data_IF_766507096180
#
_entry.id   IF_766507096180
#
_cell.length_a   1.000
_cell.length_b   1.000
_cell.length_c   1.000
_cell.angle_alpha   90.00
_cell.angle_beta   90.00
_cell.angle_gamma   90.00
#
_symmetry.space_group_name_H-M   'P 1'
#
loop_
_entity.id
_entity.type
_entity.pdbx_description
1 polymer ?
#
# COMPACT_ATOMS: atom_id res chain seq x y z
N UNK A 1 20.53 5.67 -0.31
CA UNK A 1 21.30 4.10 -0.57
C UNK A 1 19.81 2.91 -0.64
N UNK A 2 20.14 2.18 -1.61
CA UNK A 2 18.78 1.44 -2.22
C UNK A 2 18.68 0.29 -1.80
N UNK A 3 17.42 -0.25 -1.54
CA UNK A 3 16.98 -1.34 -1.19
C UNK A 3 17.01 -2.89 -1.75
N UNK A 4 17.69 -3.46 -1.36
CA UNK A 4 17.84 -4.75 -2.83
C UNK A 4 16.42 -6.01 -2.07
N UNK A 5 15.72 -5.91 -3.47
CA UNK A 5 15.13 -6.29 -3.65
C UNK A 5 14.85 -8.41 -3.30
N UNK A 6 14.70 -8.87 -2.50
CA UNK A 6 14.91 -10.69 -2.01
C UNK A 6 13.76 -11.30 -2.93
N UNK A 7 14.82 -11.98 -4.04
CA UNK A 7 13.78 -12.74 -5.15
C UNK A 7 12.78 -13.64 -4.28
N UNK A 8 12.02 -13.97 -5.36
CA UNK A 8 10.65 -13.72 -4.69
C UNK A 8 10.16 -15.39 -4.01
N UNK A 9 10.68 -16.64 -4.75
CA UNK A 9 10.92 -17.93 -4.15
C UNK A 9 11.47 -17.76 -2.44
N UNK A 10 12.63 -17.30 -2.46
CA UNK A 10 13.63 -17.20 -1.54
C UNK A 10 12.91 -16.55 0.09
N UNK A 11 12.27 -15.02 -0.35
CA UNK A 11 11.02 -14.05 0.43
C UNK A 11 10.14 -15.28 0.99
N UNK A 12 9.20 -15.64 -0.07
CA UNK A 12 8.26 -16.54 0.36
C UNK A 12 8.69 -17.86 1.09
N UNK A 13 9.52 -18.48 0.89
CA UNK A 13 9.50 -19.39 1.79
C UNK A 13 10.35 -19.09 3.08
N UNK A 14 11.06 -18.13 3.19
CA UNK A 14 11.30 -17.68 4.46
C UNK A 14 10.04 -17.21 5.28
N UNK A 15 8.83 -16.19 4.79
CA UNK A 15 8.10 -15.97 4.96
C UNK A 15 6.74 -17.66 6.11
N UNK A 16 6.64 -18.06 4.92
CA UNK A 16 5.81 -19.26 4.88
C UNK A 16 6.35 -20.12 6.21
N UNK A 17 7.95 -19.98 6.25
CA UNK A 17 8.56 -20.97 7.39
C UNK A 17 8.48 -20.13 8.54
N UNK A 18 8.34 -18.66 8.66
CA UNK A 18 8.24 -17.72 9.86
C UNK A 18 6.60 -17.70 10.51
N UNK A 19 5.55 -17.74 9.28
CA UNK A 19 4.19 -18.26 10.12
C UNK A 19 4.22 -19.25 10.42
N UNK A 20 4.85 -20.58 9.60
CA UNK A 20 4.78 -21.76 10.61
C UNK A 20 5.43 -21.56 12.21
N UNK A 21 6.76 -20.85 12.03
CA UNK A 21 7.09 -20.68 13.55
C UNK A 21 6.43 -20.24 14.62
N UNK A 22 5.70 -19.47 13.86
CA UNK A 22 4.67 -18.51 14.86
C UNK A 22 3.64 -19.39 15.12
N UNK A 23 2.84 -20.14 14.63
CA UNK A 23 1.41 -21.19 14.73
C UNK A 23 2.41 -22.07 15.91
N UNK A 24 3.36 -22.39 15.51
CA UNK A 24 4.08 -23.59 16.45
C UNK A 24 4.75 -22.40 17.91
N UNK A 25 4.46 -21.32 18.15
CA UNK A 25 5.00 -20.55 19.33
C UNK A 25 3.44 -21.07 19.84
N UNK A 26 2.33 -20.32 19.49
CA UNK A 26 1.09 -20.22 20.07
C UNK A 26 0.47 -21.98 20.17
N UNK A 27 0.61 -22.75 19.12
CA UNK A 27 -0.43 -24.08 19.01
C UNK A 27 1.07 -25.03 18.85
N UNK A 28 1.64 -25.73 19.44
CA UNK A 28 3.89 -26.44 19.93
C UNK A 28 3.13 -27.67 19.07
N UNK A 29 1.77 -28.61 18.69
CA UNK A 29 0.80 -29.33 18.62
C UNK A 29 0.24 -29.50 17.05
N UNK A 30 0.41 -28.21 16.77
CA UNK A 30 -0.20 -28.02 15.45
C UNK A 30 1.04 -28.31 14.27
N UNK A 31 0.40 -29.27 13.34
CA UNK A 31 1.04 -30.04 11.99
C UNK A 31 1.23 -28.65 11.30
N UNK A 32 1.92 -28.20 11.16
CA UNK A 32 2.43 -27.43 10.08
C UNK A 32 3.00 -27.24 8.99
N UNK A 33 3.33 -28.77 9.03
CA UNK A 33 3.74 -29.44 7.49
C UNK A 33 2.83 -29.67 6.58
N UNK A 34 1.83 -28.75 6.24
CA UNK A 34 0.38 -28.82 5.98
C UNK A 34 1.42 -27.80 4.19
N UNK A 35 0.70 -28.28 3.47
CA UNK A 35 0.35 -27.83 2.24
C UNK A 35 0.35 -26.12 2.84
N UNK A 36 1.05 -24.93 1.85
CA UNK A 36 0.96 -23.45 2.85
C UNK A 36 -0.37 -23.04 2.35
N UNK A 37 -1.47 -23.37 1.40
CA UNK A 37 -2.77 -22.99 1.12
C UNK A 37 -3.78 -23.27 2.71
N UNK A 38 -3.14 -24.42 3.31
CA UNK A 38 -4.11 -24.74 4.42
C UNK A 38 -3.61 -24.31 5.88
N UNK A 39 -2.21 -23.27 6.04
CA UNK A 39 -1.68 -22.58 6.90
C UNK A 39 -2.72 -21.99 7.77
N UNK A 40 -3.47 -21.28 6.66
CA UNK A 40 -4.67 -19.93 7.23
C UNK A 40 -5.26 -21.25 8.27
N UNK A 41 -6.37 -22.16 8.23
CA UNK A 41 -6.93 -22.73 9.09
C UNK A 41 -6.05 -22.86 10.38
N UNK A 42 -4.79 -22.72 10.65
CA UNK A 42 -4.15 -23.04 11.51
C UNK A 42 -3.86 -21.79 12.55
N UNK A 43 -4.24 -20.88 11.74
CA UNK A 43 -4.11 -19.26 12.42
C UNK A 43 -4.81 -18.83 13.69
N UNK A 44 -6.21 -19.99 14.25
CA UNK A 44 -6.97 -19.54 15.18
C UNK A 44 -6.04 -19.45 16.44
N UNK A 45 -4.92 -20.17 16.72
CA UNK A 45 -4.25 -20.18 17.56
C UNK A 45 -3.35 -19.12 17.67
N UNK A 46 -3.32 -18.22 17.19
CA UNK A 46 -2.00 -16.78 17.02
C UNK A 46 -3.53 -15.28 17.24
N UNK A 47 -2.54 -14.95 18.51
CA UNK A 47 -3.09 -13.84 18.58
C UNK A 47 -3.75 -13.04 17.25
N UNK A 48 -4.71 -12.12 17.90
CA UNK A 48 -5.96 -11.81 17.26
C UNK A 48 -5.30 -10.61 16.85
N UNK A 49 -4.14 -9.67 16.97
CA UNK A 49 -3.27 -8.40 16.47
C UNK A 49 -2.42 -8.99 15.22
N UNK A 50 -2.04 -10.45 15.20
CA UNK A 50 -1.06 -10.97 14.46
C UNK A 50 -1.61 -12.23 13.06
N UNK A 51 -2.89 -12.52 13.76
CA UNK A 51 -3.83 -13.59 12.69
C UNK A 51 -4.09 -12.67 11.37
N UNK A 52 -4.19 -11.99 11.24
CA UNK A 52 -4.85 -11.08 10.22
C UNK A 52 -3.72 -10.53 8.99
N UNK A 53 -2.64 -10.16 9.67
CA UNK A 53 -1.54 -10.23 9.12
C UNK A 53 -0.74 -11.53 8.44
N UNK A 54 -0.55 -12.18 9.06
CA UNK A 54 -0.23 -13.88 8.63
C UNK A 54 -1.54 -14.35 8.16
N UNK A 55 -2.46 -13.97 8.09
CA UNK A 55 -3.84 -14.42 6.78
C UNK A 55 -3.54 -13.80 5.37
N UNK A 56 -3.31 -12.49 5.85
CA UNK A 56 -3.09 -11.61 4.42
C UNK A 56 -1.75 -11.48 3.80
N UNK A 57 -1.10 -11.64 4.25
CA UNK A 57 0.52 -12.73 4.27
C UNK A 57 0.32 -13.75 3.24
N UNK A 58 -0.51 -14.77 3.91
CA UNK A 58 -0.56 -15.84 3.24
C UNK A 58 -1.28 -15.86 1.73
N UNK A 59 -2.64 -14.82 1.88
CA UNK A 59 -3.18 -14.97 0.27
C UNK A 59 -2.82 -14.37 -0.33
N UNK A 60 -1.84 -13.40 0.01
CA UNK A 60 -1.26 -12.63 -1.41
C UNK A 60 0.11 -13.82 -1.68
N UNK A 61 0.86 -14.43 -1.11
CA UNK A 61 1.52 -15.51 -1.38
C UNK A 61 0.52 -16.33 -2.58
N UNK A 62 -0.77 -16.70 -2.24
CA UNK A 62 -1.45 -17.85 -3.01
C UNK A 62 -1.85 -17.35 -4.37
N UNK A 63 -1.80 -16.09 -3.95
CA UNK A 63 -2.37 -15.34 -4.94
C UNK A 63 -1.47 -14.81 -6.20
N UNK A 64 -0.21 -14.55 -5.93
CA UNK A 64 0.91 -14.32 -6.72
C UNK A 64 1.76 -15.61 -7.11
N UNK A 65 1.30 -16.98 -6.53
CA UNK A 65 1.89 -18.45 -6.61
C UNK A 65 0.62 -18.19 -8.55
N UNK A 66 -0.41 -17.92 -8.29
CA UNK A 66 -1.51 -18.23 -9.21
C UNK A 66 -1.61 -17.55 -10.30
N UNK A 67 -0.63 -16.47 -9.95
CA UNK A 67 -0.76 -15.15 -11.26
C UNK A 67 0.33 -15.55 -12.01
N UNK A 68 0.00 -14.85 -13.15
CA UNK A 68 0.78 -14.99 -14.57
C UNK A 68 2.21 -13.40 -14.81
N UNK A 69 2.13 -12.68 -13.15
CA UNK A 69 3.15 -12.06 -13.06
C UNK A 69 4.36 -12.56 -13.12
N UNK A 70 5.50 -11.58 -13.74
CA UNK A 70 6.82 -11.84 -13.88
C UNK A 70 7.38 -12.12 -12.51
N UNK A 71 8.43 -12.86 -12.37
CA UNK A 71 8.73 -13.06 -11.26
C UNK A 71 9.42 -11.40 -10.25
N UNK A 72 9.65 -10.86 -11.27
CA UNK A 72 9.99 -9.56 -10.88
C UNK A 72 9.16 -8.82 -10.32
N UNK A 73 8.12 -8.73 -10.69
CA UNK A 73 6.87 -8.04 -10.52
C UNK A 73 6.23 -8.93 -9.19
N UNK A 74 6.60 -10.43 -8.93
CA UNK A 74 6.20 -11.30 -7.86
C UNK A 74 6.46 -10.90 -6.25
N UNK A 75 7.86 -10.53 -6.94
CA UNK A 75 9.12 -10.27 -5.84
C UNK A 75 9.06 -8.57 -5.28
N UNK A 76 8.71 -8.05 -6.32
CA UNK A 76 8.54 -6.61 -6.11
C UNK A 76 6.96 -6.22 -4.94
N UNK A 77 5.95 -7.16 -5.45
CA UNK A 77 5.03 -7.22 -4.74
C UNK A 77 5.08 -7.64 -2.99
N UNK A 78 5.77 -8.86 -2.78
CA UNK A 78 5.51 -9.47 -1.64
C UNK A 78 6.87 -8.88 -0.72
N UNK A 79 8.02 -8.04 -1.46
CA UNK A 79 8.81 -7.72 -0.47
C UNK A 79 8.18 -5.93 -0.01
N UNK A 80 7.19 -5.76 -1.30
CA UNK A 80 6.64 -4.33 -0.60
C UNK A 80 5.56 -5.01 0.33
N UNK A 81 4.57 -5.84 0.44
CA UNK A 81 3.78 -6.64 1.91
C UNK A 81 4.32 -6.74 3.25
N UNK A 82 5.40 -7.43 2.42
CA UNK A 82 6.07 -7.73 4.24
C UNK A 82 6.97 -6.58 4.35
N UNK A 83 7.40 -5.39 3.91
CA UNK A 83 8.31 -4.32 4.40
C UNK A 83 7.28 -3.23 5.09
N UNK A 84 5.65 -3.64 4.65
CA UNK A 84 4.27 -2.67 5.10
C UNK A 84 4.04 -3.12 6.20
N UNK A 85 3.98 -4.66 6.22
CA UNK A 85 3.57 -5.27 7.36
C UNK A 85 4.45 -4.77 8.39
N UNK A 86 5.62 -5.08 8.12
CA UNK A 86 7.11 -4.65 9.10
C UNK A 86 6.60 -3.49 9.95
N UNK A 87 6.44 -2.45 9.15
CA UNK A 87 6.01 -0.98 9.33
C UNK A 87 4.68 -1.06 10.35
N UNK A 88 3.56 -1.63 9.83
CA UNK A 88 2.40 -1.94 10.73
C UNK A 88 2.82 -2.37 12.06
N UNK A 89 3.66 -3.60 12.13
CA UNK A 89 3.99 -4.03 13.54
C UNK A 89 4.52 -3.25 14.35
N UNK A 90 5.47 -2.53 14.13
CA UNK A 90 6.70 -1.48 13.97
C UNK A 90 5.98 -0.31 14.77
N UNK A 91 4.67 0.27 14.26
CA UNK A 91 3.20 1.48 14.30
C UNK A 91 2.85 0.84 15.51
N UNK A 92 2.22 -0.31 16.11
CA UNK A 92 1.75 -1.10 17.28
C UNK A 92 2.55 -1.15 18.33
N UNK A 93 3.55 -0.84 18.26
CA UNK A 93 4.55 -1.40 19.88
C UNK A 93 4.57 0.44 19.56
N UNK A 94 3.91 1.08 20.99
CA UNK A 94 3.88 2.65 21.19
C UNK A 94 5.44 2.76 22.55
N UNK A 95 4.78 1.87 23.54
CA UNK A 95 5.99 1.72 24.76
C UNK A 95 6.85 0.64 24.78
N UNK A 96 6.47 -0.41 23.93
CA UNK A 96 7.70 -1.42 23.87
C UNK A 96 8.33 -1.56 22.46
N UNK A 97 9.41 -2.03 22.62
CA UNK A 97 10.39 -2.43 21.39
C UNK A 97 9.46 -3.38 20.74
N UNK A 98 9.44 -3.32 19.26
CA UNK A 98 9.10 -4.22 18.32
C UNK A 98 9.91 -5.10 17.77
N UNK A 99 10.80 -5.38 18.10
CA UNK A 99 11.81 -6.53 18.66
C UNK A 99 11.12 -7.62 19.47
N UNK A 100 9.84 -7.54 20.29
CA UNK A 100 9.59 -8.10 21.31
C UNK A 100 8.31 -9.01 20.39
N UNK A 101 8.21 -8.65 19.32
CA UNK A 101 7.00 -9.08 18.06
C UNK A 101 7.88 -10.26 17.47
N UNK A 102 7.86 -11.85 17.46
CA UNK A 102 8.37 -13.08 16.62
C UNK A 102 8.12 -12.46 15.12
N UNK A 103 6.97 -11.69 14.68
CA UNK A 103 6.66 -11.98 12.99
C UNK A 103 7.30 -10.53 12.99
N UNK A 104 7.51 -9.29 13.81
CA UNK A 104 8.46 -8.17 12.99
C UNK A 104 9.86 -8.76 13.28
N UNK A 105 10.78 -9.54 13.80
CA UNK A 105 11.97 -10.34 14.01
C UNK A 105 12.35 -10.74 12.47
N UNK A 106 11.07 -11.41 12.39
CA UNK A 106 10.95 -12.63 11.44
C UNK A 106 11.04 -11.83 9.61
N UNK A 107 9.97 -10.53 9.74
CA UNK A 107 9.85 -9.80 8.11
C UNK A 107 11.28 -9.04 8.48
N UNK A 108 11.61 -8.43 9.66
CA UNK A 108 13.17 -8.09 9.31
C UNK A 108 14.33 -8.83 8.94
N UNK A 109 14.14 -9.61 9.31
CA UNK A 109 15.25 -11.01 8.87
C UNK A 109 14.97 -11.28 7.66
N UNK A 110 14.00 -12.08 6.79
CA UNK A 110 13.33 -12.38 5.84
C UNK A 110 13.76 -11.27 4.45
N UNK A 111 13.61 -10.47 4.68
CA UNK A 111 14.02 -9.15 4.01
C UNK A 111 15.01 -8.56 4.08
N UNK A 112 15.76 -9.19 5.29
CA UNK A 112 17.64 -8.69 4.93
C UNK A 112 17.38 -7.49 5.61
N UNK A 113 16.84 -6.86 6.28
CA UNK A 113 16.79 -5.57 6.71
C UNK A 113 17.93 -5.01 7.48
N UNK A 114 18.82 -4.16 7.23
CA UNK A 114 20.11 -3.46 8.07
C UNK A 114 20.16 -1.89 7.64
N UNK A 115 20.50 -1.39 8.87
CA UNK A 115 21.22 0.10 8.28
C UNK A 115 21.65 0.66 6.71
N UNK A 116 22.05 -0.28 6.31
CA UNK A 116 22.43 -0.23 4.86
C UNK A 116 21.74 -1.28 3.69
N UNK A 117 20.50 -1.80 4.06
CA UNK A 117 19.71 -1.80 3.45
C UNK A 117 17.83 -1.96 4.48
N UNK A 118 17.59 -0.66 4.06
CA UNK A 118 16.33 -0.59 4.37
C UNK A 118 15.76 0.36 3.28
N UNK A 119 14.47 0.26 2.77
CA UNK A 119 13.71 0.87 1.77
C UNK A 119 13.96 2.68 1.68
N UNK A 120 14.74 3.01 1.12
CA UNK A 120 14.05 4.75 1.65
C UNK A 120 13.35 4.98 0.55
N UNK A 121 13.02 6.59 0.81
CA UNK A 121 12.05 7.88 0.14
C UNK A 121 11.52 7.81 -1.65
N UNK A 122 13.10 7.07 -2.06
CA UNK A 122 12.94 6.44 -3.28
C UNK A 122 12.18 4.86 -4.17
N UNK A 123 12.80 4.31 -2.66
CA UNK A 123 12.25 3.01 -3.21
C UNK A 123 11.13 2.50 -2.99
N UNK A 124 10.37 3.41 -1.78
CA UNK A 124 9.09 3.26 -1.51
C UNK A 124 8.20 3.35 -2.37
N UNK A 125 8.47 4.61 -3.45
CA UNK A 125 6.74 4.78 -3.94
C UNK A 125 7.06 3.83 -4.92
N UNK A 126 7.99 3.11 -5.65
CA UNK A 126 7.95 2.55 -6.85
C UNK A 126 7.40 0.84 -6.12
N UNK A 127 7.69 0.55 -4.67
CA UNK A 127 7.26 -0.88 -3.91
C UNK A 127 5.61 -0.71 -3.86
N UNK A 128 5.33 0.37 -3.15
CA UNK A 128 3.68 0.85 -3.07
C UNK A 128 3.38 0.47 -3.99
N UNK A 129 3.28 1.45 -4.99
CA UNK A 129 2.69 1.38 -6.46
C UNK A 129 2.49 0.46 -6.80
N UNK A 130 3.71 -0.84 -6.93
CA UNK A 130 3.47 -2.28 -7.20
C UNK A 130 2.27 -2.78 -5.82
N UNK A 131 2.31 -2.56 -4.84
CA UNK A 131 0.94 -3.34 -3.92
C UNK A 131 0.06 -2.81 -3.91
N UNK A 132 -0.44 -1.85 -4.54
CA UNK A 132 -1.25 -0.99 -4.81
C UNK A 132 -2.15 -1.59 -5.65
N UNK A 133 -1.44 -1.25 -6.75
CA UNK A 133 -1.72 -2.24 -8.50
C UNK A 133 -2.41 -3.62 -7.87
N UNK A 134 -1.70 -4.71 -7.69
CA UNK A 134 -1.74 -5.67 -6.77
C UNK A 134 -2.99 -5.77 -6.57
N UNK A 135 -3.30 -5.18 -5.34
CA UNK A 135 -4.42 -5.09 -4.52
C UNK A 135 -5.21 -4.74 -5.57
N UNK A 136 -5.55 -3.51 -5.56
CA UNK A 136 -6.40 -3.00 -6.81
C UNK A 136 -7.23 -4.05 -7.90
N UNK A 137 -6.75 -4.84 -8.43
CA UNK A 137 -6.63 -5.35 -8.85
C UNK A 137 -7.27 -7.02 -8.52
N UNK A 138 -7.89 -7.44 -7.02
CA UNK A 138 -8.26 -8.24 -6.84
C UNK A 138 -9.17 -7.94 -5.94
N UNK A 139 -9.37 -6.43 -5.72
CA UNK A 139 -10.88 -5.99 -4.67
C UNK A 139 -11.92 -5.21 -5.85
N UNK A 140 -11.29 -4.60 -6.52
CA UNK A 140 -12.28 -3.86 -7.84
C UNK A 140 -12.07 -4.29 -9.19
N UNK A 141 -13.33 -4.23 -10.08
CA UNK A 141 -13.52 -4.15 -11.65
C UNK A 141 -12.72 -3.73 -12.13
N UNK A 142 -11.75 -3.98 -13.01
CA UNK A 142 -10.53 -3.64 -13.74
C UNK A 142 -9.75 -2.69 -12.95
N UNK A 143 -9.85 -2.89 -11.70
CA UNK A 143 -8.58 -2.46 -10.70
C UNK A 143 -9.19 -0.54 -10.46
N UNK A 144 -10.50 -0.44 -11.00
CA UNK A 144 -10.58 1.03 -10.24
C UNK A 144 -11.88 1.08 -9.67
N UNK A 145 -11.86 1.55 -8.81
CA UNK A 145 -13.01 1.43 -7.59
C UNK A 145 -14.28 2.30 -8.29
N UNK A 146 -14.18 2.93 -9.26
CA UNK A 146 -15.24 3.63 -10.14
C UNK A 146 -16.13 2.83 -10.58
N UNK A 147 -15.60 1.54 -10.80
CA UNK A 147 -16.55 0.28 -11.70
C UNK A 147 -16.64 -0.88 -10.49
N UNK A 148 -16.48 -0.48 -9.11
CA UNK A 148 -17.51 -1.52 -8.18
C UNK A 148 -16.46 -2.17 -7.65
N UNK A 149 -16.69 -3.25 -6.19
CA UNK A 149 -15.77 -4.61 -6.21
C UNK A 149 -16.33 -5.89 -7.22
N UNK A 150 -14.94 -6.59 -7.06
CA UNK A 150 -15.60 -8.26 -7.60
C UNK A 150 -16.67 -8.86 -7.40
N UNK A 151 -16.94 -9.24 -8.17
CA UNK A 151 -18.26 -10.27 -7.20
C UNK A 151 -17.41 -11.47 -6.72
N UNK A 152 -16.22 -11.57 -6.75
CA UNK A 152 -15.99 -12.43 -5.42
C UNK A 152 -14.37 -11.88 -4.80
N UNK A 153 -14.59 -11.80 -3.61
CA UNK A 153 -13.52 -11.17 -2.91
C UNK A 153 -12.76 -11.99 -2.24
N UNK A 154 -11.57 -12.51 -3.15
CA UNK A 154 -10.19 -13.47 -2.57
C UNK A 154 -9.60 -12.58 -1.47
N UNK A 155 -9.33 -11.98 -0.96
CA UNK A 155 -8.96 -11.03 -0.07
C UNK A 155 -9.52 -10.50 0.79
N UNK A 156 -11.16 -11.28 1.07
CA UNK A 156 -11.77 -11.37 2.01
C UNK A 156 -10.83 -12.07 3.40
N UNK A 157 -10.75 -11.02 4.89
CA UNK A 157 -10.25 -12.06 5.36
C UNK A 157 -10.68 -11.60 7.04
N UNK A 158 -10.89 -12.56 7.96
CA UNK A 158 -11.85 -12.01 9.20
C UNK A 158 -10.81 -10.99 9.97
N UNK A 159 -11.92 -10.53 10.38
CA UNK A 159 -11.41 -9.08 11.53
C UNK A 159 -10.06 -8.22 10.67
N UNK A 160 -10.29 -8.10 8.98
CA UNK A 160 -9.62 -6.88 8.83
C UNK A 160 -9.81 -6.65 7.60
N UNK A 161 -9.77 -4.91 7.75
CA UNK A 161 -10.00 -4.37 6.27
C UNK A 161 -9.18 -4.02 5.28
N UNK A 162 -9.24 -4.51 4.53
CA UNK A 162 -8.05 -4.38 3.53
C UNK A 162 -8.27 -2.97 2.84
N UNK A 163 -9.71 -2.13 2.71
CA UNK A 163 -9.33 -1.20 1.70
C UNK A 163 -8.49 0.05 2.95
N UNK A 164 -8.96 -0.27 4.17
CA UNK A 164 -8.25 1.02 5.42
C UNK A 164 -6.61 0.72 4.54
N UNK A 165 -6.15 -0.31 4.70
CA UNK A 165 -4.44 -0.54 4.27
C UNK A 165 -4.36 -0.46 3.05
N UNK A 166 -5.25 -0.27 1.50
CA UNK A 166 -5.28 0.60 0.65
C UNK A 166 -5.14 1.82 0.77
N UNK A 167 -5.73 2.28 1.62
CA UNK A 167 -6.13 3.82 1.44
C UNK A 167 -4.80 4.53 2.76
N UNK A 168 -4.11 3.91 2.88
CA UNK A 168 -2.60 3.74 4.04
C UNK A 168 -1.20 3.90 3.13
N UNK A 169 -1.25 2.83 1.95
CA UNK A 169 -0.49 2.26 1.31
C UNK A 169 -0.51 3.69 -0.15
N UNK A 170 -1.97 4.18 -0.28
CA UNK A 170 -1.85 5.13 -1.41
C UNK A 170 -1.75 6.32 -1.00
N UNK A 171 -1.99 6.93 0.67
CA UNK A 171 -1.52 7.85 1.03
C UNK A 171 -0.14 8.24 2.03
N UNK A 172 0.79 6.96 1.36
CA UNK A 172 1.87 7.14 2.05
C UNK A 172 2.79 7.15 0.81
N UNK A 173 2.51 5.94 -0.19
CA UNK A 173 3.08 6.71 -1.37
C UNK A 173 3.17 8.36 -1.87
N UNK A 174 1.78 9.16 -2.09
CA UNK A 174 1.50 10.21 -2.03
C UNK A 174 2.24 10.82 -1.39
N UNK A 175 2.21 10.84 -0.31
CA UNK A 175 3.24 11.58 0.57
C UNK A 175 5.00 11.27 0.53
N UNK A 176 5.15 10.33 0.02
CA UNK A 176 6.80 10.63 -0.57
C UNK A 176 6.81 11.26 -1.97
N UNK A 177 6.44 10.85 -2.38
CA UNK A 177 5.98 11.75 -4.04
C UNK A 177 6.21 13.10 -4.06
N UNK A 178 5.84 13.27 -3.12
CA UNK A 178 5.76 15.35 -2.89
C UNK A 178 6.64 15.68 -2.37
N UNK A 179 7.12 14.73 -1.17
CA UNK A 179 8.71 15.23 -0.52
C UNK A 179 9.84 14.82 -1.97
N UNK A 180 9.77 13.62 -2.55
CA UNK A 180 10.96 13.79 -3.52
C UNK A 180 10.48 14.92 -4.89
N UNK A 181 9.66 15.05 -4.75
CA UNK A 181 9.79 16.88 -5.87
C UNK A 181 9.88 17.73 -4.95
N UNK A 182 9.52 17.91 -3.93
CA UNK A 182 10.14 19.01 -2.83
C UNK A 182 11.79 19.10 -2.78
N UNK A 183 12.70 17.86 -2.47
CA UNK A 183 13.52 17.82 -2.69
C UNK A 183 14.75 17.61 -4.01
N UNK A 184 13.72 17.39 -4.89
CA UNK A 184 14.56 17.92 -6.28
C UNK A 184 14.52 19.28 -6.37
N UNK A 185 13.62 19.99 -6.36
CA UNK A 185 13.18 21.35 -6.29
C UNK A 185 14.94 22.01 -5.47
N UNK A 186 14.86 21.48 -4.39
CA UNK A 186 15.80 21.63 -3.91
C UNK A 186 17.23 21.83 -4.28
N UNK A 187 17.43 20.41 -4.40
CA UNK A 187 18.85 20.44 -5.06
C UNK A 187 19.22 21.44 -6.62
N UNK A 188 17.67 21.66 -7.58
CA UNK A 188 18.15 22.44 -8.06
C UNK A 188 18.57 23.93 -7.84
N UNK A 189 17.32 24.48 -6.34
CA UNK A 189 17.95 25.63 -6.12
C UNK A 189 19.52 25.71 -6.00
N UNK A 190 19.69 24.71 -5.26
CA UNK A 190 21.47 24.85 -4.66
C UNK A 190 22.44 24.99 -5.77
N UNK A 191 22.36 24.21 -6.64
CA UNK A 191 22.99 23.94 -8.42
C UNK A 191 22.55 25.81 -8.57
N UNK A 192 21.97 26.55 -8.80
CA UNK A 192 21.75 27.78 -9.20
C UNK A 192 22.41 28.98 -8.35
N UNK A 193 22.88 28.64 -7.48
CA UNK A 193 23.67 29.48 -6.48
C UNK A 193 24.90 29.39 -6.81
N UNK A 194 25.67 30.61 -7.05
CA UNK A 194 26.90 30.75 -7.67
C UNK A 194 27.89 30.50 -6.46
N UNK A 195 28.52 29.36 -6.75
CA UNK A 195 29.84 28.54 -6.04
C UNK A 195 30.44 30.48 -5.71
N UNK A 196 30.16 30.43 -4.56
CA UNK A 196 31.32 31.32 -3.73
C UNK A 196 32.59 30.83 -3.82
N UNK A 197 33.20 32.03 -4.34
CA UNK A 197 34.39 31.12 -4.83
C UNK A 197 35.59 31.10 -3.10
N UNK A 198 36.10 30.03 -3.50
CA UNK A 198 37.20 29.98 -2.45
C UNK A 198 38.44 30.61 -2.92
N UNK A 199 38.80 31.78 -2.64
CA UNK A 199 39.49 32.29 -3.38
C UNK A 199 39.29 33.91 -2.15
N UNK A 200 40.13 33.23 -1.25
CA UNK A 200 41.04 34.09 -0.25
C UNK A 200 41.23 35.84 -0.50
N UNK A 201 41.00 36.35 0.38
CA UNK A 201 42.32 37.60 -0.09
C UNK A 201 42.32 38.34 -0.86
N UNK A 202 41.68 38.95 -1.54
CA UNK A 202 42.28 40.14 -2.26
C UNK A 202 40.89 40.85 -3.54
N UNK A 203 40.91 42.02 -3.12
CA UNK A 203 39.50 42.81 -3.73
C UNK A 203 38.48 43.42 -3.30
N UNK A 204 39.16 43.90 -2.44
CA UNK A 204 37.94 46.05 -2.39
C UNK A 204 37.63 46.32 -3.76
N UNK A 205 36.52 46.77 -3.73
CA UNK A 205 36.01 47.62 -5.13
C UNK A 205 35.27 47.32 -5.63
N UNK A 206 34.07 47.93 -6.12
CA UNK A 206 33.20 48.02 -6.79
C UNK A 206 32.27 47.19 -6.97
N UNK A 207 30.91 47.87 -6.94
CA UNK A 207 29.94 47.08 -8.23
C UNK A 207 28.48 46.74 -7.49
N UNK A 208 27.53 47.85 -7.55
CA UNK A 208 25.74 47.50 -6.88
C UNK A 208 25.40 46.34 -8.00
N UNK A 209 24.90 45.54 -8.02
CA UNK A 209 24.18 44.83 -8.67
C UNK A 209 23.15 44.30 -8.19
N UNK A 210 21.98 44.54 -8.59
CA UNK A 210 20.28 44.18 -7.66
C UNK A 210 19.75 42.90 -7.95
N UNK A 211 19.46 42.19 -7.24
CA UNK A 211 19.18 40.81 -6.99
C UNK A 211 17.57 40.37 -7.49
N UNK A 212 17.47 39.97 -9.09
CA UNK A 212 16.41 39.72 -9.74
C UNK A 212 15.53 38.41 -9.04
N UNK A 213 14.43 38.85 -7.94
CA UNK A 213 13.70 37.20 -7.23
C UNK A 213 12.83 36.84 -8.27
N UNK A 214 13.30 35.61 -8.60
CA UNK A 214 12.80 34.66 -9.11
C UNK A 214 11.67 34.53 -8.40
N UNK A 215 10.08 34.98 -8.55
CA UNK A 215 9.17 34.46 -7.58
C UNK A 215 8.81 33.24 -8.54
N UNK A 216 8.32 31.90 -7.03
CA UNK A 216 7.51 30.91 -7.64
C UNK A 216 6.38 30.99 -8.62
N UNK A 217 6.44 29.39 -9.52
CA UNK A 217 4.61 29.59 -10.03
C UNK A 217 3.99 28.85 -9.18
N UNK A 218 2.96 30.74 -8.84
CA UNK A 218 1.68 30.32 -8.29
C UNK A 218 0.94 29.14 -8.90
N UNK A 219 0.13 28.23 -8.27
CA UNK A 219 -0.52 27.06 -8.63
C UNK A 219 -1.72 28.12 -8.55
N UNK A 220 -2.33 28.18 -9.91
CA UNK A 220 -3.56 28.93 -10.25
C UNK A 220 -4.74 28.01 -9.45
N UNK A 221 -4.81 28.02 -7.97
CA UNK A 221 -6.07 27.37 -7.92
C UNK A 221 -7.34 28.49 -7.85
N UNK A 222 -8.05 28.23 -9.38
CA UNK A 222 -9.48 29.22 -9.73
C UNK A 222 -10.53 28.86 -8.37
N UNK A 223 -10.46 29.29 -7.54
CA UNK A 223 -11.59 29.18 -6.78
C UNK A 223 -13.03 29.44 -7.45
N UNK A 224 -13.98 28.32 -7.88
CA UNK A 224 -15.33 28.81 -8.16
C UNK A 224 -16.01 28.38 -7.25
N UNK A 225 -16.27 29.96 -6.54
CA UNK A 225 -17.40 30.72 -5.95
C UNK A 225 -18.79 29.29 -6.17
N UNK A 226 -19.40 29.47 -4.68
CA UNK A 226 -20.74 28.62 -4.63
C UNK A 226 -21.84 29.76 -5.20
N UNK A 227 -23.07 29.86 -5.50
CA UNK A 227 -23.94 30.58 -5.48
C UNK A 227 -25.22 29.62 -6.02
N UNK A 228 -26.01 29.51 -5.17
CA UNK A 228 -27.11 28.62 -5.17
C UNK A 228 -28.23 29.27 -6.10
N UNK A 229 -29.36 28.92 -6.67
CA UNK A 229 -30.62 28.79 -6.99
C UNK A 229 -31.06 27.80 -6.90
N UNK A 230 -32.23 28.25 -6.28
CA UNK A 230 -33.79 27.77 -5.27
C UNK A 230 -34.42 26.63 -6.40
N UNK A 231 -34.76 26.23 -5.61
CA UNK A 231 -36.54 24.96 -5.61
C UNK A 231 -37.20 25.38 -6.70
N UNK A 232 -38.11 24.72 -7.18
CA UNK A 232 -39.48 25.18 -7.71
C UNK A 232 -40.32 23.35 -7.39
N UNK A 233 -40.56 23.29 -6.49
CA UNK A 233 -41.86 22.08 -6.78
C UNK A 233 -42.55 21.95 -7.45
N UNK A 234 -42.81 20.04 -8.53
CA UNK A 234 -44.51 20.13 -8.51
C UNK A 234 -44.37 18.59 -8.76
N UNK A 235 -45.19 17.61 -8.03
CA UNK A 235 -45.94 16.56 -8.40
C UNK A 235 -47.21 16.47 -9.38
N UNK A 236 -47.74 15.87 -10.17
CA UNK A 236 -48.27 15.04 -9.91
C UNK A 236 -48.47 13.76 -10.28
N UNK A 237 -49.12 12.81 -9.24
CA UNK A 237 -50.36 11.64 -9.45
C UNK A 237 -50.00 10.64 -10.41
N UNK A 238 -49.94 9.21 -9.83
CA UNK A 238 -51.01 7.85 -10.29
C UNK A 238 -51.62 7.78 -11.27
N UNK A 239 -51.29 6.54 -12.06
CA UNK A 239 -52.78 5.94 -11.90
C UNK A 239 -51.85 4.40 -12.12
N UNK A 240 -52.66 3.23 -11.88
CA UNK A 240 -54.07 1.94 -11.51
C UNK A 240 -53.26 1.53 -12.92
N UNK A 241 -53.17 -0.12 -12.33
CA UNK A 241 -53.47 -1.39 -13.35
C UNK A 241 -54.81 -1.98 -12.48
N UNK A 242 -55.69 -2.06 -13.55
CA UNK A 242 -55.83 -3.57 -13.47
C UNK A 242 -56.50 -4.56 -14.55
N UNK A 243 -55.81 -6.20 -14.90
CA UNK A 243 -56.64 -7.22 -15.36
C UNK A 243 -56.15 -8.44 -15.23
N UNK A 244 -55.55 -8.99 -15.88
CA UNK A 244 -56.06 -10.42 -14.75
C UNK A 244 -57.06 -11.71 -15.86
N UNK A 245 -56.61 -12.80 -15.98
CA UNK A 245 -56.91 -13.95 -16.33
C UNK A 245 -56.11 -14.82 -17.52
N UNK A 246 -55.39 -15.90 -17.02
CA UNK A 246 -55.25 -17.21 -17.07
C UNK A 246 -55.68 -17.86 -18.36
N UNK A 247 -55.54 -18.64 -18.70
CA UNK A 247 -55.83 -19.69 -19.26
C UNK A 247 -54.70 -21.38 -18.44
N UNK A 248 -55.04 -21.70 -18.11
CA UNK A 248 -54.29 -23.33 -17.83
C UNK A 248 -54.65 -24.48 -19.18
N UNK A 249 -53.62 -25.88 -18.54
CA UNK A 249 -54.08 -26.76 -19.50
C UNK A 249 -52.69 -27.22 -20.62
N UNK A 250 -51.88 -28.09 -20.81
CA UNK A 250 -52.28 -29.62 -20.14
C UNK A 250 -51.12 -30.42 -20.49
N UNK A 251 -50.70 -31.36 -19.65
CA UNK A 251 -50.41 -32.80 -19.80
C UNK A 251 -49.48 -32.95 -20.89
N UNK A 252 -48.13 -33.90 -20.60
CA UNK A 252 -47.77 -34.80 -20.81
C UNK A 252 -46.72 -35.04 -19.50
#
# INVERSE_FOLDING_TARGET
MTFQLVAYEKLKGNLIESVKTLIKHYTPKADTDVDPSKLENLLNGVTADRRPQCFFLLKVIGLLDKSSESTDSKARVLNSLAFYLHQKIEASYTHLSPTNSNLYNALTTALGLSKENTPDKLDLPDMYSALSEFLRTRIYKLGDPRNGYLNEQVLDIPDYEIETDLKAIENKMHELRIINIDDAYKTYLKLQKPKASESGYFGSLFGTTTVTKTEKPKASHKKVSKKQVETVSEEPQSNDTPNRDEVKSHAM
#
